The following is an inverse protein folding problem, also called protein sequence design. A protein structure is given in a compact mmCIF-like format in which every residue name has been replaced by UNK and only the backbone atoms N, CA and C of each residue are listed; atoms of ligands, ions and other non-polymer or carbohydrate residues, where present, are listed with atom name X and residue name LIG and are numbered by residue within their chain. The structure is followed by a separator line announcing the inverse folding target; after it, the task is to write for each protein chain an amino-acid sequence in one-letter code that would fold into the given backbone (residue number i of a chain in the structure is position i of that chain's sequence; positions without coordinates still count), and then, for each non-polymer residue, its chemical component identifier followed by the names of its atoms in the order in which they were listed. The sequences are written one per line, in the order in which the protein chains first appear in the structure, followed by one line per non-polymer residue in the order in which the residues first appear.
data_IF_183636901308
#
_entry.id   IF_183636901308
#
_cell.length_a   1.000
_cell.length_b   1.000
_cell.length_c   1.000
_cell.angle_alpha   90.00
_cell.angle_beta   90.00
_cell.angle_gamma   90.00
#
_symmetry.space_group_name_H-M   'P 1'
#
loop_
_entity.id
_entity.type
_entity.pdbx_description
1 polymer ?
#
# COMPACT_ATOMS: atom_id res chain seq x y z
N UNK A 1 -64.56 -7.85 -8.43
CA UNK A 1 -62.99 -8.53 -8.99
C UNK A 1 -61.99 -8.08 -10.19
N UNK A 2 -61.60 -6.77 -9.69
CA UNK A 2 -60.19 -6.57 -10.48
C UNK A 2 -59.49 -5.37 -9.46
N UNK A 3 -59.99 -5.34 -8.40
CA UNK A 3 -58.76 -3.92 -7.84
C UNK A 3 -57.59 -4.47 -7.07
N UNK A 4 -57.72 -5.89 -6.24
CA UNK A 4 -56.52 -6.16 -5.35
C UNK A 4 -55.28 -6.52 -6.50
N UNK A 5 -55.42 -6.69 -7.55
CA UNK A 5 -54.32 -7.03 -8.10
C UNK A 5 -52.87 -6.06 -9.22
N UNK A 6 -53.62 -4.47 -8.86
CA UNK A 6 -52.36 -3.37 -8.89
C UNK A 6 -51.77 -2.99 -8.14
N UNK A 7 -52.35 -3.34 -6.57
CA UNK A 7 -51.61 -3.16 -5.01
C UNK A 7 -50.04 -3.58 -5.03
N UNK A 8 -50.66 -5.19 -5.65
CA UNK A 8 -48.80 -5.85 -5.34
C UNK A 8 -48.03 -5.44 -6.25
N UNK A 9 -48.31 -5.30 -7.08
CA UNK A 9 -46.97 -4.90 -8.52
C UNK A 9 -46.53 -3.63 -7.86
N UNK A 10 -47.13 -2.81 -7.19
CA UNK A 10 -46.12 -1.62 -6.76
C UNK A 10 -45.10 -1.44 -5.62
N UNK A 11 -45.67 -2.52 -4.58
CA UNK A 11 -45.14 -2.38 -3.26
C UNK A 11 -43.90 -4.26 -3.69
N UNK A 12 -43.71 -4.30 -4.90
CA UNK A 12 -42.64 -5.59 -5.19
C UNK A 12 -41.31 -4.45 -6.36
N UNK A 13 -41.77 -3.55 -6.70
CA UNK A 13 -40.77 -2.46 -6.77
C UNK A 13 -40.03 -1.78 -6.05
N UNK A 14 -40.44 -1.47 -4.95
CA UNK A 14 -39.72 -0.60 -3.82
C UNK A 14 -38.60 -1.34 -3.23
N UNK A 15 -39.41 -2.28 -2.81
CA UNK A 15 -38.06 -3.19 -1.92
C UNK A 15 -36.78 -3.80 -2.77
N UNK A 16 -36.93 -4.15 -3.96
CA UNK A 16 -35.64 -3.74 -5.12
C UNK A 16 -34.48 -3.21 -5.24
N UNK A 17 -35.48 -1.57 -4.82
CA UNK A 17 -34.57 -0.06 -5.19
C UNK A 17 -33.66 -0.34 -3.65
N UNK A 18 -33.61 -0.78 -2.97
CA UNK A 18 -33.05 -0.10 -1.39
C UNK A 18 -31.79 -1.25 -1.05
N UNK A 19 -31.55 -2.08 -2.19
CA UNK A 19 -30.81 -3.17 -1.89
C UNK A 19 -29.33 -3.01 -1.94
N UNK A 20 -28.90 -1.33 -2.81
CA UNK A 20 -27.33 -1.13 -3.72
C UNK A 20 -26.47 -0.45 -3.24
N UNK A 21 -26.84 0.12 -1.82
CA UNK A 21 -26.21 1.23 -1.33
C UNK A 21 -25.78 1.25 0.50
N UNK A 22 -25.65 0.24 0.73
CA UNK A 22 -24.54 -0.22 2.05
C UNK A 22 -22.95 -0.80 1.59
N UNK A 23 -22.54 0.03 0.63
CA UNK A 23 -21.22 0.03 0.82
C UNK A 23 -20.87 0.87 2.12
N UNK A 24 -20.94 0.09 3.18
CA UNK A 24 -20.09 -0.28 4.37
C UNK A 24 -18.58 0.47 4.36
N UNK A 25 -18.78 1.96 5.08
CA UNK A 25 -17.49 2.55 5.31
C UNK A 25 -16.96 1.61 6.71
N UNK A 26 -15.94 0.18 5.76
CA UNK A 26 -14.69 -0.33 6.77
C UNK A 26 -14.47 0.98 7.12
N UNK A 27 -14.25 1.08 8.68
CA UNK A 27 -13.58 1.13 9.60
C UNK A 27 -11.98 0.84 9.61
N UNK A 28 -11.20 2.00 9.18
CA UNK A 28 -9.68 1.45 9.27
C UNK A 28 -8.88 0.82 10.29
N UNK A 29 -8.33 -0.42 10.11
CA UNK A 29 -8.21 -1.88 11.43
C UNK A 29 -6.92 -0.86 11.83
N UNK A 30 -7.25 -1.29 13.44
CA UNK A 30 -6.56 -1.09 14.40
C UNK A 30 -4.92 -0.92 14.31
N UNK A 31 -4.57 -2.08 13.71
CA UNK A 31 -3.56 -3.01 13.46
C UNK A 31 -3.12 -2.42 12.04
N UNK A 32 -3.29 -1.02 11.42
CA UNK A 32 -3.18 -0.44 10.11
C UNK A 32 -1.42 0.23 10.42
N UNK A 33 -1.54 0.93 11.59
CA UNK A 33 -0.33 1.35 12.56
C UNK A 33 0.78 0.41 12.50
N UNK A 34 0.88 -0.24 13.22
CA UNK A 34 1.16 -2.10 13.50
C UNK A 34 1.79 -2.52 12.10
N UNK A 35 0.91 -2.94 11.22
CA UNK A 35 1.30 -3.06 9.89
C UNK A 35 1.65 -3.01 9.02
N UNK A 36 0.99 -1.38 8.34
CA UNK A 36 1.01 -0.58 7.17
C UNK A 36 2.90 -0.12 7.75
N UNK A 37 2.50 0.45 8.79
CA UNK A 37 3.45 1.76 9.08
C UNK A 37 4.85 0.95 9.75
N UNK A 38 5.25 -0.42 10.00
CA UNK A 38 6.20 -1.31 10.61
C UNK A 38 6.64 -1.69 8.47
N UNK A 39 6.34 -2.10 8.40
CA UNK A 39 6.42 -2.58 6.83
C UNK A 39 7.04 -0.72 5.77
N UNK A 40 6.43 0.21 5.91
CA UNK A 40 7.24 1.18 5.28
C UNK A 40 8.51 1.64 6.00
N UNK A 41 9.14 1.55 7.69
CA UNK A 41 9.81 1.71 7.88
C UNK A 41 11.13 0.77 7.63
N UNK A 42 10.58 -0.29 7.22
CA UNK A 42 11.72 -2.18 6.76
C UNK A 42 11.56 -2.60 8.33
N UNK A 43 10.96 -2.22 9.26
CA UNK A 43 11.41 -3.08 10.61
C UNK A 43 10.00 -4.56 10.47
N UNK A 44 9.89 -4.51 9.34
CA UNK A 44 8.92 -6.18 9.22
C UNK A 44 9.33 -7.03 7.88
N UNK A 45 8.57 -7.98 7.99
CA UNK A 45 8.59 -8.35 6.73
C UNK A 45 8.57 -7.60 5.33
N UNK A 46 8.64 -8.18 4.13
CA UNK A 46 8.64 -7.35 2.91
C UNK A 46 7.60 -8.15 1.98
N UNK A 47 7.16 -9.22 2.51
CA UNK A 47 6.26 -9.96 1.17
C UNK A 47 5.37 -9.24 1.17
N UNK A 48 5.20 -9.53 -0.36
CA UNK A 48 3.93 -8.19 -1.22
C UNK A 48 2.75 -9.46 -0.74
N UNK A 49 2.62 -10.56 -0.96
CA UNK A 49 1.52 -11.29 -0.47
C UNK A 49 0.67 -11.15 0.67
N UNK A 50 1.77 -10.72 1.67
CA UNK A 50 1.08 -10.38 3.07
C UNK A 50 0.44 -8.77 3.26
N UNK A 51 1.13 -8.08 2.77
CA UNK A 51 0.46 -7.00 2.15
C UNK A 51 -0.72 -6.98 1.31
N UNK A 52 -0.79 -7.60 0.14
CA UNK A 52 -1.95 -7.65 -0.62
C UNK A 52 -3.08 -8.38 0.33
N UNK A 53 -3.33 -8.95 0.47
CA UNK A 53 -3.91 -9.93 1.17
C UNK A 53 -4.13 -9.15 2.67
N UNK A 54 -3.53 -8.50 3.40
CA UNK A 54 -3.78 -7.51 4.14
C UNK A 54 -5.21 -6.45 4.26
N UNK A 55 -4.40 -5.93 2.76
CA UNK A 55 -5.24 -4.69 2.40
C UNK A 55 -6.18 -4.56 1.42
N UNK A 56 -6.80 -6.30 0.44
CA UNK A 56 -7.47 -6.67 0.33
C UNK A 56 -8.83 -6.73 1.21
N UNK A 57 -8.36 -7.19 2.26
CA UNK A 57 -9.17 -7.69 3.30
C UNK A 57 -9.88 -6.01 4.15
N UNK A 58 -8.86 -5.18 4.28
CA UNK A 58 -8.97 -4.17 5.25
C UNK A 58 -9.94 -2.93 4.60
N UNK A 59 -9.20 -2.68 3.06
CA UNK A 59 -9.92 -1.38 2.06
C UNK A 59 -10.95 -2.17 0.73
N UNK A 60 -10.88 -3.41 0.77
CA UNK A 60 -11.51 -3.90 -0.60
C UNK A 60 -10.02 -3.95 -1.66
N UNK A 61 -10.78 -4.19 -2.90
CA UNK A 61 -10.02 -4.28 -3.99
C UNK A 61 -9.21 -2.94 -4.47
N UNK A 62 -7.86 -3.37 -4.77
CA UNK A 62 -7.38 -2.44 -5.30
C UNK A 62 -8.07 -1.74 -6.62
N UNK A 63 -7.72 -0.26 -6.26
CA UNK A 63 -8.71 0.16 -7.48
C UNK A 63 -7.79 0.64 -8.54
N UNK A 64 -6.80 0.38 -8.52
CA UNK A 64 -5.80 0.31 -10.38
C UNK A 64 -4.61 -0.27 -10.20
N UNK A 65 -3.93 -0.74 -10.72
CA UNK A 65 -2.46 -1.55 -10.91
C UNK A 65 -1.61 -0.82 -12.08
N UNK A 66 -0.59 -0.71 -11.33
CA UNK A 66 0.20 0.62 -12.51
C UNK A 66 1.47 0.45 -11.82
N UNK A 67 2.75 0.83 -12.25
CA UNK A 67 4.06 1.03 -11.88
C UNK A 67 4.73 -0.44 -11.31
N UNK A 68 3.48 -1.87 -11.81
CA UNK A 68 4.19 -3.09 -11.09
C UNK A 68 3.97 -3.10 -9.68
N UNK A 69 2.62 -2.44 -9.34
CA UNK A 69 2.08 -2.63 -8.02
C UNK A 69 0.49 -2.51 -7.96
N UNK A 70 -0.05 -2.98 -7.11
CA UNK A 70 -1.83 -2.64 -7.02
C UNK A 70 -1.58 -1.43 -5.78
N UNK A 71 -2.89 -0.82 -5.80
CA UNK A 71 -3.10 0.67 -5.31
C UNK A 71 -4.47 0.25 -4.37
N UNK A 72 -4.36 0.99 -3.64
CA UNK A 72 -5.41 1.01 -2.43
C UNK A 72 -5.67 2.19 -2.28
N UNK A 73 -7.26 2.42 -2.20
CA UNK A 73 -7.48 3.71 -1.08
C UNK A 73 -7.81 2.99 0.40
N UNK A 74 -6.74 4.12 1.12
CA UNK A 74 -6.99 3.98 2.44
C UNK A 74 -8.13 5.37 2.98
N UNK A 75 -8.93 5.43 2.79
CA UNK A 75 -9.86 7.06 2.93
C UNK A 75 -9.54 6.34 4.87
N UNK A 76 -9.33 7.71 5.32
CA UNK A 76 -9.54 7.64 7.40
C UNK A 76 -8.45 6.80 7.60
N UNK A 77 -7.84 6.73 7.03
CA UNK A 77 -6.51 6.10 7.66
C UNK A 77 -5.12 6.84 7.57
N UNK A 78 -4.57 7.02 8.89
CA UNK A 78 -3.24 7.40 9.15
C UNK A 78 -2.68 7.07 9.69
N UNK A 79 -1.31 7.42 9.54
CA UNK A 79 0.29 6.89 9.86
C UNK A 79 1.24 8.01 10.36
N UNK A 80 1.44 8.32 11.93
CA UNK A 80 2.34 9.41 12.08
C UNK A 80 2.11 10.74 12.68
N UNK A 81 0.65 10.71 12.52
CA UNK A 81 -0.21 12.22 12.69
C UNK A 81 -0.88 12.67 11.00
N UNK A 82 -0.46 12.02 9.87
CA UNK A 82 -0.52 12.31 8.82
C UNK A 82 -1.23 11.29 7.89
N UNK A 83 -2.49 11.51 7.08
CA UNK A 83 -3.18 11.15 6.47
C UNK A 83 -2.53 10.30 5.55
N UNK A 84 -2.64 8.82 5.10
CA UNK A 84 -2.20 8.61 4.14
C UNK A 84 -3.47 7.94 3.12
N UNK A 85 -3.29 8.19 2.07
CA UNK A 85 -4.50 8.16 0.96
C UNK A 85 -4.23 6.69 0.06
N UNK A 86 -3.23 6.45 0.11
CA UNK A 86 -2.92 5.32 -0.27
C UNK A 86 -1.92 4.70 -0.33
N UNK A 87 -2.17 3.12 -0.27
CA UNK A 87 -0.91 2.47 0.06
C UNK A 87 -0.52 1.42 -1.28
N UNK A 88 0.40 1.24 -1.77
CA UNK A 88 0.51 0.38 -3.48
C UNK A 88 1.60 -0.96 -2.64
N UNK A 89 1.79 -1.92 -3.14
CA UNK A 89 2.02 -3.05 -2.90
C UNK A 89 2.57 -3.37 -4.49
N UNK A 90 3.70 -3.89 -4.29
CA UNK A 90 4.81 -4.56 -5.72
C UNK A 90 3.83 -6.15 -6.28
N UNK A 91 3.67 -5.97 -7.56
CA UNK A 91 3.50 -7.57 -8.17
C UNK A 91 4.45 -8.16 -8.30
N UNK A 92 4.36 -9.30 -9.39
CA UNK A 92 5.27 -9.99 -10.06
C UNK A 92 6.17 -9.44 -11.08
N UNK A 93 5.50 -8.33 -11.82
CA UNK A 93 5.94 -7.83 -12.65
C UNK A 93 7.09 -6.92 -12.20
N UNK A 94 7.27 -6.14 -10.75
CA UNK A 94 8.42 -6.05 -9.99
C UNK A 94 9.56 -6.07 -9.97
N UNK A 95 10.86 -5.07 -10.30
CA UNK A 95 11.90 -6.27 -9.95
C UNK A 95 12.63 -6.59 -8.60
N UNK A 96 11.42 -5.26 -7.39
CA UNK A 96 11.56 -4.91 -6.26
C UNK A 96 10.09 -5.94 -5.23
N UNK A 97 10.50 -6.82 -4.64
CA UNK A 97 9.43 -6.78 -3.49
C UNK A 97 9.15 -5.18 -2.57
N UNK A 98 7.65 -4.82 -2.21
CA UNK A 98 7.84 -3.71 -2.07
C UNK A 98 6.42 -3.00 -1.19
N UNK A 99 5.93 -2.53 -0.46
CA UNK A 99 5.54 -1.95 0.19
C UNK A 99 5.41 -0.25 0.12
N UNK A 100 4.68 0.75 -0.35
CA UNK A 100 4.43 2.30 -0.37
C UNK A 100 3.50 2.55 0.41
N UNK A 101 3.20 4.13 0.51
CA UNK A 101 2.53 4.76 0.73
C UNK A 101 2.22 6.17 0.64
N UNK A 102 1.42 6.65 0.01
CA UNK A 102 0.95 8.04 -0.39
C UNK A 102 0.80 8.95 1.34
N UNK A 103 1.59 9.86 1.73
CA UNK A 103 1.50 10.69 2.91
C UNK A 103 0.87 11.95 2.30
N UNK A 104 -0.62 12.41 2.79
CA UNK A 104 -1.01 13.92 2.87
C UNK A 104 0.17 15.05 3.66
N UNK A 105 1.27 14.84 2.86
CA UNK A 105 2.42 15.57 3.66
C UNK A 105 3.81 15.67 3.10
N UNK A 106 4.23 17.21 2.82
CA UNK A 106 5.78 16.78 2.32
C UNK A 106 6.71 15.94 2.70
N UNK A 107 7.91 15.68 1.60
CA UNK A 107 8.49 14.68 2.14
C UNK A 107 9.54 15.32 4.03
N UNK A 108 9.72 16.06 3.52
CA UNK A 108 9.98 17.09 5.81
C UNK A 108 8.82 16.96 6.19
N UNK A 109 7.99 17.13 6.50
CA UNK A 109 6.67 16.97 7.36
C UNK A 109 6.59 15.80 7.71
N UNK A 110 6.99 14.91 6.77
CA UNK A 110 6.37 13.62 7.10
C UNK A 110 7.66 12.40 7.86
N UNK A 111 8.85 13.07 7.38
CA UNK A 111 10.09 12.76 8.13
C UNK A 111 9.58 13.15 9.78
N UNK A 112 9.55 14.33 9.92
CA UNK A 112 9.73 15.07 11.21
C UNK A 112 8.23 14.47 12.38
N UNK A 113 7.55 14.00 11.29
CA UNK A 113 6.21 13.29 11.79
C UNK A 113 6.70 12.00 12.16
N UNK A 114 8.03 11.28 11.69
CA UNK A 114 8.17 9.65 11.80
C UNK A 114 9.80 9.73 12.99
N UNK A 115 10.15 11.31 13.42
CA UNK A 115 11.20 11.16 14.34
C UNK A 115 10.48 11.45 15.36
N UNK A 116 9.34 12.60 15.68
CA UNK A 116 8.62 13.31 17.04
C UNK A 116 8.10 11.34 17.32
N UNK A 117 7.44 10.62 16.62
CA UNK A 117 6.89 9.37 17.42
C UNK A 117 7.33 8.17 16.96
N UNK A 118 8.12 7.68 16.38
CA UNK A 118 9.64 6.81 16.39
C UNK A 118 10.51 6.68 16.72
N UNK A 119 11.31 8.06 16.50
CA UNK A 119 12.87 8.46 16.48
C UNK A 119 13.45 7.94 15.29
N UNK A 120 13.08 7.73 14.17
CA UNK A 120 13.55 7.09 13.20
C UNK A 120 14.17 8.38 12.18
N UNK A 121 15.48 8.38 12.07
CA UNK A 121 16.17 9.72 11.15
C UNK A 121 16.04 9.24 9.55
N UNK A 122 15.81 9.86 9.11
CA UNK A 122 16.41 9.61 7.70
C UNK A 122 17.72 10.58 6.96
N UNK A 123 18.64 10.28 6.39
CA UNK A 123 19.35 11.21 5.82
C UNK A 123 19.70 11.79 4.15
N UNK A 124 19.35 12.78 3.67
CA UNK A 124 19.39 13.16 2.82
C UNK A 124 20.54 12.29 1.72
N UNK A 125 20.12 11.36 0.41
CA UNK A 125 21.13 10.63 -0.06
C UNK A 125 21.36 11.82 -1.39
N UNK A 126 21.10 12.38 -1.87
CA UNK A 126 21.18 13.52 -2.75
C UNK A 126 21.53 14.71 -2.66
N UNK A 127 21.76 15.34 -2.89
CA UNK A 127 21.52 17.35 -2.93
C UNK A 127 21.14 18.37 -4.23
N UNK A 128 20.08 17.23 -4.66
CA UNK A 128 19.30 17.68 -5.59
C UNK A 128 18.25 18.65 -4.95
N UNK A 129 17.04 19.62 -5.86
CA UNK A 129 16.31 20.00 -5.52
C UNK A 129 14.94 19.25 -4.80
N UNK A 130 14.57 18.06 -4.99
CA UNK A 130 13.57 17.17 -4.23
C UNK A 130 14.20 15.95 -3.80
N UNK A 131 15.09 15.68 -2.62
CA UNK A 131 16.10 14.69 -2.44
C UNK A 131 15.34 13.48 -1.84
N UNK A 132 16.05 12.51 -1.92
CA UNK A 132 15.77 11.19 -1.62
C UNK A 132 15.77 11.27 -0.37
N UNK A 133 15.00 11.05 1.01
CA UNK A 133 15.48 10.43 2.06
C UNK A 133 15.34 8.49 2.44
N UNK A 134 16.58 8.58 3.09
CA UNK A 134 16.97 7.27 3.18
C UNK A 134 16.94 6.89 4.75
N UNK A 135 16.37 5.87 5.09
CA UNK A 135 16.66 5.00 6.60
C UNK A 135 17.02 3.95 6.47
N UNK A 136 18.07 3.48 6.91
CA UNK A 136 18.22 1.70 7.11
C UNK A 136 17.02 1.18 7.85
N UNK A 137 16.97 -0.40 7.02
CA UNK A 137 18.10 -0.90 6.26
C UNK A 137 17.93 -0.37 4.99
N UNK A 138 16.48 -0.02 4.38
CA UNK A 138 15.91 0.23 2.88
C UNK A 138 14.36 1.39 2.72
N UNK A 139 13.99 2.28 3.89
CA UNK A 139 13.17 3.05 3.83
C UNK A 139 13.67 4.26 3.45
N UNK A 140 12.68 5.12 2.24
CA UNK A 140 12.93 6.19 1.67
C UNK A 140 11.37 6.54 1.63
N UNK A 141 11.45 8.13 1.62
CA UNK A 141 10.89 9.04 1.33
C UNK A 141 11.08 9.93 0.35
N UNK A 142 9.98 10.51 -0.15
CA UNK A 142 10.38 10.73 -1.86
C UNK A 142 9.37 12.06 -1.82
N UNK A 143 9.46 12.62 -2.65
CA UNK A 143 8.34 14.08 -3.15
C UNK A 143 7.41 12.40 -3.87
N UNK A 144 6.65 13.57 -4.19
CA UNK A 144 5.25 12.50 -4.62
C UNK A 144 4.34 13.85 -5.14
N UNK A 145 4.50 14.47 -6.64
CA UNK A 145 4.26 16.01 -7.08
C UNK A 145 4.26 17.22 -5.08
N UNK A 146 2.90 17.56 -4.74
CA UNK A 146 3.20 18.15 -3.75
C UNK A 146 2.89 17.73 -2.13
N UNK A 147 3.50 16.16 -2.33
CA UNK A 147 2.68 15.07 -1.44
C UNK A 147 3.76 14.48 -0.98
N UNK A 148 4.32 13.34 -0.23
CA UNK A 148 5.46 12.07 -0.29
C UNK A 148 4.79 10.92 0.01
N UNK A 149 5.60 9.74 -1.03
CA UNK A 149 5.80 8.68 -1.42
C UNK A 149 6.80 8.14 -0.35
N UNK A 150 6.29 7.22 0.62
CA UNK A 150 7.18 6.53 1.73
C UNK A 150 7.20 4.73 1.23
N UNK A 151 8.06 4.39 1.03
CA UNK A 151 8.41 2.58 1.32
C UNK A 151 9.16 2.19 1.75
N UNK A 152 9.76 0.94 1.81
CA UNK A 152 10.53 0.08 2.06
C UNK A 152 10.26 -0.89 0.39
N UNK A 153 11.73 -1.07 0.21
CA UNK A 153 11.57 -1.90 -0.88
C UNK A 153 13.28 -2.42 -1.08
N UNK A 154 13.01 -4.16 -1.09
CA UNK A 154 14.13 -4.99 -1.66
C UNK A 154 14.18 -5.39 -2.80
N UNK A 155 15.23 -5.68 -3.44
CA UNK A 155 15.33 -6.70 -4.50
C UNK A 155 14.92 -7.89 -4.37
N UNK A 156 14.00 -8.18 -5.44
CA UNK A 156 13.78 -9.52 -5.58
C UNK A 156 14.82 -10.84 -5.54
N UNK A 157 14.74 -12.25 -4.68
CA UNK A 157 16.40 -12.99 -5.15
C UNK A 157 16.16 -12.83 -5.96
N UNK A 158 17.39 -13.16 -6.54
CA UNK A 158 17.90 -13.80 -7.94
C UNK A 158 17.88 -15.20 -7.56
N UNK A 159 17.07 -15.87 -8.95
CA UNK A 159 17.15 -17.01 -9.10
C UNK A 159 18.67 -17.78 -9.11
N UNK A 160 18.86 -18.55 -8.54
CA UNK A 160 20.09 -19.48 -8.18
C UNK A 160 21.09 -19.68 -9.18
N UNK A 161 22.10 -19.11 -9.63
CA UNK A 161 22.71 -19.03 -10.70
C UNK A 161 23.37 -20.66 -10.73
N UNK A 162 23.15 -21.80 -11.55
CA UNK A 162 23.56 -22.78 -11.88
C UNK A 162 24.65 -22.58 -12.33
N UNK A 163 26.01 -23.55 -11.34
CA UNK A 163 27.18 -23.16 -11.70
C UNK A 163 27.21 -23.74 -13.15
N UNK A 164 28.81 -23.35 -14.03
CA UNK A 164 28.92 -23.42 -14.88
C UNK A 164 29.36 -25.19 -15.04
N UNK A 165 28.97 -25.99 -15.99
CA UNK A 165 29.08 -27.08 -16.23
C UNK A 165 31.04 -27.57 -16.05
N UNK A 166 30.91 -28.08 -14.85
CA UNK A 166 32.26 -28.57 -14.95
C UNK A 166 33.07 -29.53 -15.69
N UNK A 167 33.62 -28.49 -16.72
CA UNK A 167 34.54 -29.56 -18.23
C UNK A 167 35.16 -30.52 -17.37
N UNK A 168 34.57 -31.94 -17.48
CA UNK A 168 35.95 -32.94 -17.22
C UNK A 168 36.57 -32.66 -18.51
N UNK A 169 37.99 -32.95 -17.41
CA UNK A 169 39.39 -33.00 -18.59
C UNK A 169 39.30 -34.92 -18.73
N UNK A 170 39.11 -34.80 -20.40
CA UNK A 170 39.39 -36.36 -20.76
C UNK A 170 40.98 -36.50 -20.50
N UNK A 171 41.07 -37.48 -19.63
CA UNK A 171 42.25 -37.62 -19.36
C UNK A 171 42.84 -38.70 -21.03
#
# INVERSE_FOLDING_TARGET
MPSFMRLLRGVLAAVLAAACCAAGAQSVPTTFGTIVGNGLLCRDQTDNLYYYDYLLKAFGPAYKHDGGAYWFKTDGANLWGKPISEVMVSDDTSTYIFVGAVAEATPEELEQAIITQVGLHYARIDSSAYPVREAKPASRIVYFDTKSKIYCAKFKPLPPVQPPPVRQRLK
#
